data_IF_497090878081
#
_entry.id   IF_497090878081
#
_cell.length_a   1.000
_cell.length_b   1.000
_cell.length_c   1.000
_cell.angle_alpha   90.00
_cell.angle_beta   90.00
_cell.angle_gamma   90.00
#
_symmetry.space_group_name_H-M   'P 1'
#
loop_
_entity.id
_entity.type
_entity.pdbx_description
1 polymer ?
#
# COMPACT_ATOMS: atom_id res chain seq x y z
N UNK A 1 -24.23 -1.79 9.81
CA UNK A 1 -22.70 -1.89 9.14
C UNK A 1 -22.19 -0.68 8.49
N UNK A 2 -21.15 -0.02 8.84
CA UNK A 2 -20.53 1.39 8.20
C UNK A 2 -19.94 0.43 6.61
N UNK A 3 -20.06 1.30 5.79
CA UNK A 3 -19.22 0.07 4.36
C UNK A 3 -18.37 0.65 3.95
N UNK A 4 -16.95 0.59 3.57
CA UNK A 4 -15.79 1.46 2.84
C UNK A 4 -16.07 1.68 1.54
N UNK A 5 -16.01 2.51 0.96
CA UNK A 5 -16.97 2.56 -0.18
C UNK A 5 -15.26 3.28 -1.53
N UNK A 6 -14.80 2.28 -2.26
CA UNK A 6 -14.22 2.21 -2.98
C UNK A 6 -14.65 2.64 -4.59
N UNK A 7 -13.86 4.07 -5.20
CA UNK A 7 -14.06 4.49 -6.65
C UNK A 7 -13.32 4.23 -7.52
N UNK A 8 -11.79 4.14 -7.33
CA UNK A 8 -11.06 3.66 -8.09
C UNK A 8 -9.86 3.18 -7.65
N UNK A 9 -8.97 2.19 -8.63
CA UNK A 9 -7.99 1.37 -7.98
C UNK A 9 -6.74 1.85 -9.07
N UNK A 10 -5.13 1.56 -8.74
CA UNK A 10 -3.96 1.88 -9.11
C UNK A 10 -3.05 0.47 -9.11
N UNK A 11 -2.50 -0.16 -9.67
CA UNK A 11 -1.63 -1.05 -9.46
C UNK A 11 -0.52 -0.86 -9.83
N UNK A 12 0.79 -1.25 -9.65
CA UNK A 12 1.77 -1.15 -9.71
C UNK A 12 2.81 -2.01 -9.73
N UNK A 13 3.75 -2.42 -10.22
CA UNK A 13 4.79 -3.49 -9.89
C UNK A 13 6.46 -2.56 -9.39
N UNK A 14 7.38 -3.55 -8.87
CA UNK A 14 8.54 -3.47 -9.15
C UNK A 14 9.31 -3.24 -10.50
N UNK A 15 8.61 -4.16 -11.22
CA UNK A 15 9.18 -5.12 -12.22
C UNK A 15 9.51 -6.68 -11.75
N UNK A 16 10.20 -7.74 -12.18
CA UNK A 16 11.21 -8.65 -12.28
C UNK A 16 12.46 -8.18 -12.45
N UNK A 17 12.93 -7.98 -11.37
CA UNK A 17 14.19 -7.39 -11.35
C UNK A 17 15.43 -8.53 -11.67
N UNK A 18 16.07 -8.68 -12.70
CA UNK A 18 16.78 -9.37 -13.70
C UNK A 18 18.11 -9.40 -12.72
N UNK A 19 18.28 -7.97 -12.09
CA UNK A 19 20.00 -7.98 -11.84
C UNK A 19 20.34 -7.90 -10.37
N UNK A 20 20.46 -9.17 -9.84
CA UNK A 20 20.61 -9.56 -8.45
C UNK A 20 22.40 -8.94 -8.48
N UNK A 21 23.11 -8.33 -8.20
CA UNK A 21 24.04 -7.80 -7.41
C UNK A 21 24.39 -7.65 -5.59
N UNK A 22 25.16 -9.25 -5.49
CA UNK A 22 25.41 -9.52 -4.89
C UNK A 22 26.26 -8.70 -3.85
N UNK A 23 25.81 -8.08 -2.44
CA UNK A 23 26.43 -7.54 -1.37
C UNK A 23 25.33 -7.12 -0.40
N UNK A 24 25.76 -8.12 0.32
CA UNK A 24 25.23 -8.05 2.20
C UNK A 24 24.19 -6.94 2.53
N UNK A 25 23.76 -8.11 3.44
CA UNK A 25 22.44 -7.78 4.39
C UNK A 25 20.84 -7.45 4.19
N UNK A 26 20.12 -8.29 4.44
CA UNK A 26 18.76 -8.24 3.99
C UNK A 26 18.11 -8.60 2.76
N UNK A 27 18.42 -9.92 2.84
CA UNK A 27 18.17 -10.97 1.63
C UNK A 27 16.85 -10.50 1.25
N UNK A 28 15.35 -9.64 0.78
CA UNK A 28 14.51 -9.79 0.54
C UNK A 28 14.49 -9.94 -0.85
N UNK A 29 15.29 -9.89 -1.60
CA UNK A 29 15.52 -10.23 -3.15
C UNK A 29 15.50 -11.95 -3.35
N UNK A 30 15.91 -12.50 -2.50
CA UNK A 30 16.74 -14.03 -2.71
C UNK A 30 15.25 -14.82 -3.30
N UNK A 31 13.88 -14.34 -3.72
CA UNK A 31 13.25 -15.13 -4.28
C UNK A 31 12.74 -14.04 -5.40
N UNK A 32 13.35 -14.46 -6.95
CA UNK A 32 12.80 -12.71 -8.05
C UNK A 32 11.23 -12.95 -7.79
N UNK A 33 10.70 -12.02 -7.01
CA UNK A 33 9.30 -12.10 -6.56
C UNK A 33 9.25 -10.30 -6.74
N UNK A 34 8.50 -10.54 -7.64
CA UNK A 34 8.14 -9.07 -8.07
C UNK A 34 7.30 -8.46 -6.70
N UNK A 35 7.53 -7.12 -6.26
CA UNK A 35 6.51 -6.71 -5.64
C UNK A 35 5.60 -5.53 -5.99
N UNK A 36 4.14 -6.04 -5.25
CA UNK A 36 2.90 -5.25 -6.12
C UNK A 36 2.61 -3.99 -5.00
N UNK A 37 2.20 -2.66 -5.15
CA UNK A 37 1.78 -1.83 -4.98
C UNK A 37 0.15 -1.31 -5.33
N UNK A 38 -0.43 -1.80 -4.64
CA UNK A 38 -2.07 -1.43 -4.46
C UNK A 38 -2.25 0.32 -4.19
N UNK A 39 -2.68 1.25 -4.82
CA UNK A 39 -3.25 2.31 -4.39
C UNK A 39 -5.09 2.48 -4.72
N UNK A 40 -5.77 2.41 -4.27
CA UNK A 40 -7.23 2.58 -3.98
C UNK A 40 -7.74 4.12 -3.62
N UNK A 41 -8.67 4.50 -4.54
CA UNK A 41 -9.08 5.73 -4.04
C UNK A 41 -10.19 5.52 -3.07
N UNK A 42 -10.84 5.83 -1.94
CA UNK A 42 -11.74 4.99 -1.02
C UNK A 42 -12.49 6.67 -0.25
N UNK A 43 -13.44 6.08 0.51
CA UNK A 43 -14.01 6.76 1.78
C UNK A 43 -14.37 5.85 2.89
N UNK A 44 -13.32 6.12 4.10
CA UNK A 44 -13.38 5.24 5.03
C UNK A 44 -14.85 5.31 5.47
N UNK A 45 -14.68 4.17 6.13
CA UNK A 45 -16.23 3.90 6.78
C UNK A 45 -16.52 5.25 7.99
N UNK A 46 -17.17 5.56 8.15
CA UNK A 46 -18.19 6.93 9.24
C UNK A 46 -17.43 8.17 8.91
N UNK A 47 -16.73 8.40 7.81
CA UNK A 47 -15.67 9.74 7.41
C UNK A 47 -16.98 10.49 6.47
N UNK A 48 -17.39 11.69 6.47
CA UNK A 48 -17.83 12.12 5.97
C UNK A 48 -16.99 13.44 5.02
N UNK A 49 -16.72 12.93 3.53
CA UNK A 49 -15.33 13.55 3.39
C UNK A 49 -15.35 13.30 1.01
N UNK A 50 -14.44 13.57 0.54
CA UNK A 50 -14.45 12.91 -0.95
C UNK A 50 -13.61 11.78 -0.84
N UNK A 51 -13.28 11.25 -2.14
CA UNK A 51 -12.54 9.98 -1.38
C UNK A 51 -11.16 10.13 -1.91
N UNK A 52 -10.75 9.78 -0.93
CA UNK A 52 -9.05 10.17 -1.64
C UNK A 52 -8.09 8.66 -1.91
N UNK A 53 -7.02 8.82 -2.09
CA UNK A 53 -6.06 7.76 -2.68
C UNK A 53 -5.32 7.31 -1.50
N UNK A 54 -5.28 5.94 -1.49
CA UNK A 54 -4.45 5.30 -0.41
C UNK A 54 -3.90 4.32 -1.26
N UNK A 55 -2.76 4.21 -0.31
CA UNK A 55 -2.06 2.95 -0.37
C UNK A 55 -2.89 1.75 -0.06
N UNK A 56 -3.20 0.73 -0.23
CA UNK A 56 -4.43 -0.21 0.49
C UNK A 56 -3.25 -1.66 0.38
N UNK A 57 -2.38 -1.79 -0.54
CA UNK A 57 -1.48 -3.00 -0.37
C UNK A 57 -0.01 -2.75 -1.00
N UNK A 58 1.08 -3.52 0.05
CA UNK A 58 2.27 -3.56 -0.39
C UNK A 58 2.74 -4.72 -0.29
N UNK A 59 3.08 -6.02 -1.05
CA UNK A 59 3.93 -6.99 -0.89
C UNK A 59 4.12 -7.63 -2.15
N UNK A 60 4.47 -8.83 -1.80
CA UNK A 60 5.07 -9.95 -3.31
C UNK A 60 3.83 -9.68 -4.02
N UNK A 61 3.83 -10.18 -5.14
CA UNK A 61 2.97 -10.84 -6.13
C UNK A 61 2.01 -12.01 -5.49
N UNK A 62 2.92 -13.31 -4.80
CA UNK A 62 2.35 -14.53 -4.52
C UNK A 62 1.17 -13.81 -3.27
N UNK A 63 1.81 -12.93 -2.09
CA UNK A 63 1.10 -12.22 -1.19
C UNK A 63 -0.15 -11.80 -2.00
N UNK A 64 -0.04 -10.58 -3.65
CA UNK A 64 -1.46 -9.81 -3.98
C UNK A 64 -2.52 -11.03 -4.05
N UNK A 65 -2.13 -12.15 -5.11
CA UNK A 65 -2.95 -12.96 -5.37
C UNK A 65 -3.43 -14.44 -4.22
N UNK A 66 -2.86 -14.59 -3.41
CA UNK A 66 -3.32 -15.73 -2.24
C UNK A 66 -3.50 -14.68 -1.31
N UNK A 67 -3.23 -13.84 -0.92
CA UNK A 67 -4.32 -12.99 0.36
C UNK A 67 -5.02 -11.52 0.07
N UNK A 68 -4.29 -10.49 0.00
CA UNK A 68 -5.22 -9.26 -0.44
C UNK A 68 -6.05 -9.61 -1.41
N UNK A 69 -6.23 -10.17 -3.01
CA UNK A 69 -7.57 -10.38 -3.79
C UNK A 69 -8.98 -11.31 -3.16
N UNK A 70 -8.48 -12.28 -2.47
CA UNK A 70 -9.27 -13.03 -1.64
C UNK A 70 -9.98 -12.51 -0.77
N UNK A 71 -8.94 -11.92 0.65
CA UNK A 71 -9.53 -11.18 0.68
C UNK A 71 -10.49 -10.00 0.98
N UNK A 72 -10.20 -9.20 -0.34
CA UNK A 72 -11.19 -7.88 -0.51
C UNK A 72 -11.94 -8.57 -0.95
N UNK A 73 -12.25 -9.81 -2.01
CA UNK A 73 -13.28 -9.75 -2.66
C UNK A 73 -14.13 -10.23 -1.48
N UNK A 74 -14.00 -11.18 -0.50
CA UNK A 74 -14.96 -11.87 0.54
C UNK A 74 -15.41 -10.17 1.09
N UNK A 75 -15.16 -8.91 1.46
CA UNK A 75 -15.87 -7.82 1.72
C UNK A 75 -16.18 -6.81 0.94
N UNK A 76 -16.62 -7.28 -0.68
CA UNK A 76 -17.74 -6.84 -1.28
C UNK A 76 -18.37 -8.23 -2.21
N UNK A 77 -18.60 -9.16 -1.20
CA UNK A 77 -19.31 -10.32 -1.62
C UNK A 77 -20.46 -9.96 -0.27
N UNK A 78 -20.18 -9.73 1.22
CA UNK A 78 -20.55 -9.48 2.23
C UNK A 78 -21.15 -8.38 2.76
N UNK A 79 -20.49 -6.89 1.29
CA UNK A 79 -20.82 -5.46 1.30
C UNK A 79 -20.19 -4.74 2.81
N UNK A 80 -19.41 -5.14 3.36
CA UNK A 80 -18.28 -4.42 3.74
C UNK A 80 -17.61 -3.49 2.95
N UNK A 81 -17.02 -3.88 1.72
CA UNK A 81 -16.57 -3.04 0.81
C UNK A 81 -17.96 -3.00 -0.25
N UNK A 82 -17.75 -1.49 -0.83
CA UNK A 82 -19.06 -0.93 -2.10
C UNK A 82 -18.15 -0.53 -2.95
N UNK A 83 -18.01 -0.84 -4.34
CA UNK A 83 -18.29 0.31 -5.74
C UNK A 83 -18.80 -0.02 -6.37
N UNK A 84 -18.86 1.41 -7.32
CA UNK A 84 -20.12 1.39 -8.36
C UNK A 84 -19.02 0.69 -9.71
N UNK A 85 -17.72 0.30 -9.72
CA UNK A 85 -17.74 -0.35 -10.59
C UNK A 85 -17.87 -2.29 -10.29
N UNK A 86 -17.33 -2.24 -8.97
CA UNK A 86 -17.31 -3.70 -8.45
C UNK A 86 -19.02 -3.96 -7.90
N UNK A 87 -19.83 -4.80 -8.25
CA UNK A 87 -20.81 -5.59 -6.76
C UNK A 87 -20.47 -6.33 -6.19
N UNK A 88 -19.52 -7.39 -6.61
CA UNK A 88 -19.27 -8.80 -5.97
C UNK A 88 -18.08 -8.74 -6.29
N UNK A 89 -17.00 -9.75 -5.12
CA UNK A 89 -15.92 -10.25 -5.14
C UNK A 89 -14.80 -10.59 -6.21
N UNK A 90 -16.14 -11.62 -7.06
CA UNK A 90 -15.37 -12.37 -8.54
C UNK A 90 -15.67 -11.17 -9.49
N UNK A 91 -15.85 -10.19 -9.68
CA UNK A 91 -15.89 -8.80 -10.60
C UNK A 91 -14.59 -8.11 -10.08
N UNK A 92 -14.19 -7.85 -8.66
CA UNK A 92 -13.04 -7.46 -8.12
C UNK A 92 -11.88 -8.27 -8.35
N UNK A 93 -11.68 -9.31 -8.27
CA UNK A 93 -10.64 -10.19 -8.25
C UNK A 93 -10.24 -10.62 -9.70
N UNK A 94 -11.44 -10.38 -10.80
CA UNK A 94 -11.10 -10.43 -12.11
C UNK A 94 -10.48 -9.02 -12.50
N UNK A 95 -10.92 -7.91 -12.55
CA UNK A 95 -10.30 -6.51 -12.24
C UNK A 95 -8.97 -6.16 -12.20
N UNK A 96 -8.82 -6.70 -10.80
CA UNK A 96 -7.17 -6.66 -10.04
C UNK A 96 -6.28 -7.33 -10.65
N UNK A 97 -6.72 -8.71 -11.53
CA UNK A 97 -5.73 -9.50 -12.22
C UNK A 97 -5.34 -8.96 -13.01
N UNK A 98 -6.54 -8.46 -13.99
CA UNK A 98 -6.00 -7.51 -15.35
C UNK A 98 -5.38 -6.41 -15.07
N UNK A 99 -5.26 -5.51 -14.09
CA UNK A 99 -4.54 -4.44 -13.44
C UNK A 99 -3.38 -4.64 -13.31
N UNK A 100 -3.16 -6.15 -12.43
CA UNK A 100 -1.41 -6.12 -12.29
C UNK A 100 -1.04 -7.02 -13.51
N UNK A 101 -1.77 -7.31 -14.62
CA UNK A 101 -0.95 -7.91 -15.77
C UNK A 101 -0.54 -6.61 -16.67
N UNK A 102 -1.10 -5.59 -16.17
CA UNK A 102 -1.08 -4.18 -16.91
C UNK A 102 -0.33 -3.48 -16.23
N UNK A 103 0.52 -3.69 -15.43
CA UNK A 103 1.00 -3.11 -14.28
C UNK A 103 2.09 -2.43 -14.79
N UNK A 104 2.83 -1.13 -15.04
CA UNK A 104 3.79 -0.79 -15.14
C UNK A 104 5.21 -0.56 -13.51
N UNK A 105 6.31 -0.38 -14.01
CA UNK A 105 6.97 -0.28 -12.65
C UNK A 105 6.87 0.86 -12.08
N UNK A 106 6.27 1.27 -10.94
CA UNK A 106 5.96 2.22 -9.85
C UNK A 106 6.97 3.38 -9.63
N UNK A 107 6.68 4.46 -10.12
CA UNK A 107 7.69 5.45 -9.77
C UNK A 107 6.81 7.19 -9.03
N UNK A 108 7.43 7.96 -9.00
CA UNK A 108 7.32 9.03 -7.62
C UNK A 108 6.24 9.96 -8.46
N UNK A 109 6.41 9.71 -9.54
CA UNK A 109 5.64 10.62 -10.27
C UNK A 109 3.83 9.69 -10.52
N UNK A 110 3.60 8.36 -10.33
CA UNK A 110 2.27 8.03 -10.10
C UNK A 110 1.53 8.11 -8.82
N UNK A 111 2.37 7.79 -7.75
CA UNK A 111 2.10 8.29 -6.32
C UNK A 111 1.98 10.44 -6.49
N UNK A 112 2.16 11.12 -7.09
CA UNK A 112 2.17 12.16 -7.31
C UNK A 112 1.12 12.77 -7.64
N UNK A 113 0.60 12.12 -9.06
CA UNK A 113 -0.86 12.02 -9.86
C UNK A 113 -1.87 11.68 -9.22
N UNK A 114 -1.85 11.13 -8.25
CA UNK A 114 -2.66 10.18 -7.48
C UNK A 114 -2.97 11.23 -6.17
N UNK A 115 -1.53 12.15 -5.95
CA UNK A 115 -2.06 13.39 -4.91
C UNK A 115 -1.69 12.49 -3.42
N UNK A 116 -0.90 11.26 -3.32
CA UNK A 116 -0.09 10.94 -2.21
C UNK A 116 1.34 12.01 -2.08
N UNK A 117 1.70 11.74 -1.33
CA UNK A 117 3.31 12.47 -0.80
C UNK A 117 3.92 12.19 0.03
N UNK A 118 3.73 11.00 0.61
CA UNK A 118 4.05 10.39 1.66
C UNK A 118 3.68 9.10 2.33
N UNK A 119 4.27 8.23 2.95
CA UNK A 119 3.22 7.80 3.81
C UNK A 119 3.88 7.08 5.64
N UNK A 120 2.84 6.78 6.34
CA UNK A 120 3.25 6.50 7.62
C UNK A 120 2.94 5.06 8.15
N UNK A 121 3.76 4.70 9.36
CA UNK A 121 3.29 3.65 10.08
C UNK A 121 2.79 3.72 11.64
N UNK A 122 1.72 3.17 12.01
CA UNK A 122 1.83 3.55 13.64
C UNK A 122 3.43 2.89 14.08
N UNK A 123 3.58 3.30 15.61
CA UNK A 123 4.66 3.22 16.30
C UNK A 123 5.27 1.48 16.36
N UNK A 124 3.95 1.38 16.69
CA UNK A 124 4.14 -0.26 17.33
C UNK A 124 4.55 -0.92 15.62
N UNK A 125 4.19 -0.83 14.68
CA UNK A 125 4.23 -1.69 13.43
C UNK A 125 5.75 -0.93 12.72
N UNK A 126 5.80 0.40 13.22
CA UNK A 126 7.26 0.63 12.60
C UNK A 126 8.68 -0.15 12.85
N UNK A 127 8.25 -0.83 13.57
CA UNK A 127 10.17 -1.84 14.36
C UNK A 127 10.60 -0.67 14.88
N UNK A 128 11.79 -1.38 15.24
CA UNK A 128 12.92 -0.53 15.96
C UNK A 128 14.10 -0.31 14.78
N UNK A 129 14.18 -1.38 13.70
CA UNK A 129 15.00 -0.94 12.75
C UNK A 129 14.04 -0.48 11.38
N UNK A 130 14.60 1.00 11.81
CA UNK A 130 14.75 1.89 10.52
C UNK A 130 15.66 2.00 9.34
N UNK A 131 15.04 1.55 8.20
CA UNK A 131 15.16 2.18 6.71
C UNK A 131 15.50 3.71 6.31
N UNK A 132 16.14 4.04 5.93
CA UNK A 132 16.08 5.32 5.68
C UNK A 132 16.30 6.94 6.40
N UNK A 133 15.75 7.62 6.39
CA UNK A 133 15.72 9.01 6.99
C UNK A 133 14.75 8.74 8.26
N UNK A 134 15.59 9.87 9.09
CA UNK A 134 14.41 9.62 10.66
C UNK A 134 13.67 10.40 10.46
N UNK A 135 12.24 9.13 10.84
CA UNK A 135 10.96 9.32 10.26
C UNK A 135 10.72 11.19 10.85
N UNK A 136 9.08 11.57 10.64
CA UNK A 136 8.85 13.12 11.02
C UNK A 136 7.39 12.15 11.91
N UNK A 137 7.64 12.54 13.36
CA UNK A 137 6.66 12.14 14.31
C UNK A 137 5.56 12.84 14.65
N UNK A 138 4.12 12.13 14.93
CA UNK A 138 3.09 13.07 14.56
C UNK A 138 1.81 12.32 15.58
N UNK A 139 1.04 12.96 16.26
CA UNK A 139 0.18 12.07 16.72
C UNK A 139 -1.19 11.85 15.71
N UNK A 140 -2.03 10.63 15.69
CA UNK A 140 -3.23 10.73 14.84
C UNK A 140 -4.14 9.82 15.29
N UNK A 141 -5.17 10.57 15.91
CA UNK A 141 -6.44 9.81 16.75
C UNK A 141 -5.50 9.06 17.69
N UNK A 142 -5.33 9.38 18.95
CA UNK A 142 -4.80 9.06 20.25
C UNK A 142 -3.52 7.96 19.38
N UNK A 143 -2.85 7.84 18.37
CA UNK A 143 -1.55 7.36 18.11
C UNK A 143 -0.49 8.32 17.47
N UNK A 144 0.78 7.61 17.78
CA UNK A 144 1.60 7.59 17.60
C UNK A 144 2.35 7.45 16.36
N UNK A 145 2.46 7.99 14.99
CA UNK A 145 2.78 7.53 13.64
C UNK A 145 4.63 8.08 13.55
N UNK A 146 4.74 7.53 12.31
CA UNK A 146 5.89 7.54 12.05
C UNK A 146 6.00 7.68 10.59
N UNK A 147 6.08 9.14 10.35
CA UNK A 147 5.60 9.52 8.88
C UNK A 147 6.77 10.02 8.07
N UNK A 148 7.00 9.72 6.62
CA UNK A 148 7.79 10.03 5.71
C UNK A 148 7.26 10.56 4.34
N UNK A 149 8.44 11.65 3.89
CA UNK A 149 8.25 12.43 2.32
C UNK A 149 8.50 11.48 1.30
N UNK A 150 7.91 11.06 0.45
CA UNK A 150 8.31 10.88 -0.91
C UNK A 150 8.82 12.25 -1.80
N UNK A 151 10.50 12.17 -1.94
CA UNK A 151 11.26 13.10 -2.34
C UNK A 151 11.34 12.60 -3.84
N UNK A 152 11.44 11.40 -4.08
CA UNK A 152 12.61 10.52 -5.12
C UNK A 152 12.21 8.94 -5.25
N UNK A 153 12.45 8.24 -6.53
CA UNK A 153 12.01 7.25 -6.73
C UNK A 153 12.88 6.37 -5.79
N UNK A 154 14.31 6.59 -5.24
CA UNK A 154 14.59 5.62 -4.01
C UNK A 154 13.79 5.89 -3.02
N UNK A 155 12.69 7.11 -2.97
CA UNK A 155 12.03 6.94 -1.30
C UNK A 155 10.84 5.90 -1.45
N UNK A 156 10.47 5.39 -2.74
CA UNK A 156 9.22 4.28 -2.96
C UNK A 156 9.90 3.11 -2.58
N UNK A 157 11.34 2.59 -3.10
CA UNK A 157 12.03 1.36 -2.26
C UNK A 157 12.12 1.21 -0.89
N UNK A 158 12.72 2.61 -0.35
CA UNK A 158 12.63 2.45 0.87
C UNK A 158 11.57 2.71 1.78
N UNK A 159 10.45 2.80 1.01
CA UNK A 159 8.91 2.64 1.65
C UNK A 159 8.41 1.28 1.13
N UNK A 160 8.92 0.65 0.25
CA UNK A 160 8.60 -1.10 -0.01
C UNK A 160 9.35 -1.79 0.97
N UNK A 161 10.92 -1.57 1.65
CA UNK A 161 11.26 -2.31 1.66
C UNK A 161 10.88 -2.80 3.53
N UNK A 162 10.58 -0.99 3.90
CA UNK A 162 9.87 -1.18 5.27
C UNK A 162 9.01 -1.84 5.44
N UNK A 163 7.74 -1.46 4.42
CA UNK A 163 6.27 -2.31 4.43
C UNK A 163 6.65 -3.89 4.80
N UNK A 164 7.16 -4.33 3.71
CA UNK A 164 7.84 -5.79 3.72
C UNK A 164 8.26 -6.12 5.35
N UNK A 165 9.11 -5.19 5.96
CA UNK A 165 9.67 -5.50 7.32
C UNK A 165 8.77 -5.42 8.59
N UNK A 166 7.78 -4.15 8.15
CA UNK A 166 6.72 -4.36 8.94
C UNK A 166 5.86 -5.28 9.10
N UNK A 167 5.31 -6.11 7.60
CA UNK A 167 4.65 -6.71 7.49
C UNK A 167 4.99 -8.28 8.25
N UNK A 168 6.50 -8.53 7.64
CA UNK A 168 6.90 -9.82 8.39
C UNK A 168 7.31 -9.90 9.86
N UNK A 169 7.04 -8.79 10.38
CA UNK A 169 7.23 -8.28 11.83
C UNK A 169 5.75 -8.82 13.03
N UNK A 170 4.79 -8.50 11.59
CA UNK A 170 3.15 -8.05 12.04
C UNK A 170 2.35 -9.61 11.76
N UNK A 171 3.11 -10.58 11.35
CA UNK A 171 2.11 -11.92 11.37
C UNK A 171 1.69 -11.98 10.37
N UNK A 172 1.77 -11.26 8.98
CA UNK A 172 1.58 -11.20 7.65
C UNK A 172 -0.20 -10.49 8.15
N UNK A 173 0.22 -9.44 8.95
CA UNK A 173 -1.58 -8.59 8.45
C UNK A 173 -0.98 -7.95 7.44
N UNK A 174 -2.30 -8.35 6.34
CA UNK A 174 -2.67 -7.81 4.90
C UNK A 174 -2.73 -6.58 5.45
N UNK A 175 -2.77 -5.81 5.79
CA UNK A 175 -2.43 -4.27 6.33
C UNK A 175 -1.15 -3.71 7.14
N UNK A 176 -0.14 -3.52 6.38
CA UNK A 176 0.62 -2.30 6.99
C UNK A 176 0.55 -0.95 5.82
N UNK A 177 0.73 -0.11 6.88
CA UNK A 177 0.77 0.98 6.25
C UNK A 177 -0.26 2.14 5.90
N UNK A 178 -0.55 3.21 6.75
CA UNK A 178 -1.38 4.49 6.06
C UNK A 178 -1.15 5.13 5.54
N UNK A 179 -0.99 5.64 4.15
CA UNK A 179 -0.45 6.26 2.80
C UNK A 179 -0.30 7.57 3.46
N UNK A 180 -0.28 8.35 3.84
CA UNK A 180 0.06 9.64 4.19
C UNK A 180 -0.63 11.02 3.13
N UNK A 181 -2.23 10.29 3.37
CA UNK A 181 -2.39 11.64 2.25
C UNK A 181 -2.26 12.93 2.90
N UNK A 182 -1.92 13.83 2.03
CA UNK A 182 -1.09 15.28 1.88
C UNK A 182 -2.97 15.79 2.10
N UNK A 183 -3.56 15.62 3.05
CA UNK A 183 -4.63 16.68 3.23
C UNK A 183 -3.81 17.70 4.09
N UNK A 184 -3.89 18.56 2.76
CA UNK A 184 -4.01 20.24 3.72
C UNK A 184 -3.63 20.77 4.46
N UNK A 185 -2.51 21.65 4.66
CA UNK A 185 -1.77 22.53 5.76
C UNK A 185 -1.39 22.31 7.16
N UNK A 186 -0.23 21.36 7.47
CA UNK A 186 0.24 21.35 8.98
C UNK A 186 1.30 22.23 8.14
N UNK A 187 1.81 23.48 8.33
CA UNK A 187 2.90 23.62 9.10
C UNK A 187 3.47 23.84 10.34
#
# INVERSE_FOLDING_TARGET
MSSTIYSDFAIYSTGISDEVSASDEINLFDEGSEVVVVLAQRIDSNVEGDPKWNCDFIGTASQFFKEYVPRMATLFDDGSARSRQFKRGSQFSEAMFRMFYDADPVRLQDFYQKGVRGYSWDKDEYGQEMIGPEPIWYNYYSTKRAGFLLASDQDIEVMIRQALLVRSAANNHVWAGRPWLASTAIF
#
